data_IF_135172225976
#
_entry.id   IF_135172225976
#
_cell.length_a   1.000
_cell.length_b   1.000
_cell.length_c   1.000
_cell.angle_alpha   90.00
_cell.angle_beta   90.00
_cell.angle_gamma   90.00
#
_symmetry.space_group_name_H-M   'P 1'
#
loop_
_entity.id
_entity.type
_entity.pdbx_description
1 polymer ?
#
# COMPACT_ATOMS: atom_id res chain seq x y z
N UNK A 1 25.81 14.80 -16.28
CA UNK A 1 24.76 13.72 -16.41
C UNK A 1 24.79 13.08 -15.14
N UNK A 2 25.19 13.84 -14.24
CA UNK A 2 24.75 14.44 -12.76
C UNK A 2 23.87 15.27 -11.61
N UNK A 3 23.57 16.12 -12.91
CA UNK A 3 22.66 17.13 -13.05
C UNK A 3 21.07 17.01 -12.98
N UNK A 4 20.40 15.89 -13.54
CA UNK A 4 19.10 15.33 -13.76
C UNK A 4 18.95 14.84 -12.78
N UNK A 5 19.28 14.19 -11.52
CA UNK A 5 18.88 13.17 -10.78
C UNK A 5 19.06 14.08 -9.13
N UNK A 6 18.98 15.32 -9.29
CA UNK A 6 18.88 16.35 -8.13
C UNK A 6 17.27 17.11 -7.80
N UNK A 7 16.45 16.84 -9.44
CA UNK A 7 15.56 18.20 -9.65
C UNK A 7 14.05 17.56 -9.31
N UNK A 8 13.97 15.75 -8.55
CA UNK A 8 12.85 15.45 -8.49
C UNK A 8 12.70 15.46 -6.97
N UNK A 9 13.46 15.74 -5.80
CA UNK A 9 13.24 15.54 -4.66
C UNK A 9 12.81 16.92 -4.12
N UNK A 10 12.73 18.06 -4.67
CA UNK A 10 12.75 19.39 -4.06
C UNK A 10 11.11 19.84 -3.97
N UNK A 11 10.27 19.30 -4.82
CA UNK A 11 8.88 19.95 -5.25
C UNK A 11 7.64 19.61 -4.78
N UNK A 12 7.89 18.71 -3.79
CA UNK A 12 6.46 17.96 -2.39
C UNK A 12 6.59 18.59 -1.06
N UNK A 13 6.62 19.64 -0.72
CA UNK A 13 6.65 19.75 0.82
C UNK A 13 5.47 20.93 1.02
N UNK A 14 4.55 20.80 1.51
CA UNK A 14 3.33 21.43 2.10
C UNK A 14 4.38 21.86 3.48
N UNK A 15 4.55 22.61 3.27
CA UNK A 15 4.85 23.50 4.44
C UNK A 15 3.09 24.64 4.48
N UNK A 16 2.67 24.10 5.12
CA UNK A 16 1.58 24.78 6.13
C UNK A 16 0.86 24.17 7.48
N UNK A 17 0.76 24.46 8.60
CA UNK A 17 -0.88 24.74 9.32
C UNK A 17 -0.55 24.21 10.91
N UNK A 18 0.56 25.01 11.49
CA UNK A 18 0.21 24.96 12.36
C UNK A 18 -0.56 26.17 13.24
N UNK A 19 -2.05 25.74 13.49
CA UNK A 19 -2.79 26.55 14.15
C UNK A 19 -4.00 25.36 15.20
N UNK A 20 -3.93 26.22 16.05
CA UNK A 20 -4.85 26.57 17.07
C UNK A 20 -6.35 24.98 17.46
N UNK A 21 -5.32 24.26 18.58
CA UNK A 21 -6.31 23.10 19.60
C UNK A 21 -6.84 24.48 20.13
N UNK A 22 -8.28 24.35 19.93
CA UNK A 22 -9.43 25.10 21.26
C UNK A 22 -9.81 23.37 21.73
N UNK A 23 -9.78 23.63 23.17
CA UNK A 23 -10.69 22.67 23.77
C UNK A 23 -12.00 23.29 23.59
N UNK A 24 -13.41 22.59 23.05
CA UNK A 24 -14.10 22.80 23.55
C UNK A 24 -14.89 21.93 24.10
N UNK A 25 -15.15 22.33 25.45
CA UNK A 25 -15.90 21.45 26.41
C UNK A 25 -17.29 20.90 25.76
N UNK A 26 -17.94 19.97 26.11
CA UNK A 26 -18.88 19.38 25.41
C UNK A 26 -19.66 18.28 26.51
N UNK A 27 -20.15 19.01 27.84
CA UNK A 27 -21.51 18.27 28.21
C UNK A 27 -22.39 18.16 27.90
N UNK A 28 -23.54 16.86 27.79
CA UNK A 28 -24.76 16.76 27.95
C UNK A 28 -24.91 15.69 28.33
N UNK A 29 -26.38 15.34 28.71
CA UNK A 29 -26.60 14.92 30.03
C UNK A 29 -27.05 13.09 29.55
N UNK A 30 -26.97 12.72 30.57
CA UNK A 30 -27.71 11.13 29.91
C UNK A 30 -29.24 10.55 30.39
N UNK A 31 -29.96 9.94 30.17
CA UNK A 31 -31.66 9.46 30.17
C UNK A 31 -32.16 9.80 29.16
N UNK A 32 -32.67 9.19 28.30
CA UNK A 32 -34.27 8.43 28.13
C UNK A 32 -34.79 7.09 27.72
N UNK A 33 -34.97 6.70 28.16
CA UNK A 33 -35.84 5.01 28.53
C UNK A 33 -36.52 5.21 27.27
N UNK A 34 -36.67 4.18 26.57
CA UNK A 34 -38.35 3.77 26.32
C UNK A 34 -37.95 2.57 25.09
N UNK A 35 -38.32 1.70 25.27
CA UNK A 35 -39.46 0.77 25.62
C UNK A 35 -39.90 0.54 24.35
N UNK A 36 -39.68 -1.01 23.77
CA UNK A 36 -40.45 -2.02 22.74
C UNK A 36 -41.57 -2.11 21.93
N UNK A 37 -41.30 -1.99 21.02
CA UNK A 37 -41.89 -2.44 19.63
C UNK A 37 -41.49 -3.64 19.23
N UNK A 38 -42.07 -4.86 20.15
CA UNK A 38 -41.91 -6.19 19.10
C UNK A 38 -43.26 -6.44 18.27
N UNK A 39 -43.01 -7.29 17.06
CA UNK A 39 -43.93 -7.60 16.59
C UNK A 39 -44.32 -6.96 14.78
N UNK A 40 -43.21 -7.78 13.77
CA UNK A 40 -44.17 -6.76 12.57
C UNK A 40 -43.38 -7.79 11.91
N UNK A 41 -43.17 -9.02 11.53
CA UNK A 41 -43.10 -9.90 10.62
C UNK A 41 -43.39 -9.46 9.26
N UNK A 42 -42.81 -9.06 8.31
CA UNK A 42 -42.39 -9.15 6.90
C UNK A 42 -41.23 -9.32 6.18
N UNK A 43 -40.55 -10.53 6.18
CA UNK A 43 -39.47 -10.45 5.50
C UNK A 43 -39.37 -10.29 3.78
N UNK A 44 -39.07 -8.91 3.45
CA UNK A 44 -38.65 -9.03 2.24
C UNK A 44 -37.11 -9.70 1.95
N UNK A 45 -37.08 -10.92 0.96
CA UNK A 45 -36.40 -11.52 0.31
C UNK A 45 -36.46 -10.90 -0.74
N UNK A 46 -35.12 -9.36 -0.70
CA UNK A 46 -34.67 -8.71 -1.36
C UNK A 46 -33.42 -9.04 -1.95
N UNK A 47 -33.54 -9.74 -3.34
CA UNK A 47 -32.05 -10.01 -4.15
C UNK A 47 -31.36 -9.72 -3.70
N UNK A 48 -30.30 -11.02 -3.52
CA UNK A 48 -29.17 -11.44 -4.04
C UNK A 48 -28.77 -11.12 -5.31
N UNK A 49 -28.20 -9.86 -4.96
CA UNK A 49 -27.74 -8.79 -6.64
C UNK A 49 -26.31 -9.62 -6.82
N UNK A 50 -26.43 -10.66 -6.89
CA UNK A 50 -24.67 -10.91 -7.63
C UNK A 50 -24.19 -9.73 -8.27
N UNK A 51 -23.34 -8.99 -7.12
CA UNK A 51 -22.56 -7.71 -7.41
C UNK A 51 -22.09 -7.88 -8.70
N UNK A 52 -22.17 -6.97 -9.27
CA UNK A 52 -21.59 -7.16 -10.84
C UNK A 52 -19.73 -7.52 -10.20
N UNK A 53 -19.23 -8.56 -11.34
CA UNK A 53 -18.47 -9.62 -10.96
C UNK A 53 -17.35 -8.14 -11.10
N UNK A 54 -16.26 -7.95 -10.03
CA UNK A 54 -15.23 -7.07 -9.84
C UNK A 54 -14.52 -8.54 -9.06
N UNK A 55 -13.97 -9.04 -10.26
CA UNK A 55 -12.48 -10.17 -10.12
C UNK A 55 -11.76 -8.97 -9.78
N UNK A 56 -11.43 -9.54 -8.01
CA UNK A 56 -10.22 -8.61 -7.82
C UNK A 56 -8.96 -8.42 -8.29
N UNK A 57 -8.00 -7.31 -9.06
CA UNK A 57 -6.67 -7.65 -9.36
C UNK A 57 -6.02 -7.81 -8.55
N UNK A 58 -5.07 -8.61 -8.94
CA UNK A 58 -3.95 -8.88 -7.64
C UNK A 58 -2.83 -8.77 -8.91
N UNK A 59 -1.47 -8.50 -7.55
CA UNK A 59 -0.32 -8.62 -7.80
C UNK A 59 0.50 -9.40 -7.14
N UNK A 60 1.08 -10.18 -7.40
CA UNK A 60 1.68 -11.19 -6.87
C UNK A 60 3.37 -11.31 -7.10
N UNK A 61 4.22 -10.65 -5.95
CA UNK A 61 5.77 -10.19 -6.41
C UNK A 61 6.46 -10.97 -5.49
N UNK A 62 7.66 -11.26 -5.63
CA UNK A 62 8.83 -11.38 -5.19
C UNK A 62 9.78 -10.23 -4.88
N UNK A 63 10.28 -9.70 -4.02
CA UNK A 63 11.39 -8.63 -3.53
C UNK A 63 12.57 -9.01 -3.28
N UNK A 64 13.47 -9.10 -3.73
CA UNK A 64 14.73 -8.69 -3.29
C UNK A 64 15.34 -7.64 -2.65
N UNK A 65 15.76 -7.75 -1.22
CA UNK A 65 16.54 -6.18 -1.61
C UNK A 65 17.76 -5.76 -1.72
N UNK A 66 17.94 -4.56 -2.39
CA UNK A 66 19.14 -3.99 -2.96
C UNK A 66 19.69 -3.54 -2.18
N UNK A 67 21.09 -3.35 -2.02
CA UNK A 67 21.69 -2.27 -1.27
C UNK A 67 21.79 -0.82 -1.52
N UNK A 68 21.66 -0.58 -0.42
CA UNK A 68 21.17 1.09 -0.27
C UNK A 68 22.26 2.37 0.26
N UNK A 69 21.88 3.25 0.02
CA UNK A 69 23.05 4.60 0.51
C UNK A 69 21.63 5.02 2.05
N UNK A 70 22.34 4.89 2.58
CA UNK A 70 22.35 5.52 3.88
C UNK A 70 22.60 6.71 4.38
N UNK A 71 21.96 7.91 4.68
CA UNK A 71 22.30 9.20 4.97
C UNK A 71 22.17 9.28 6.30
N UNK A 72 23.07 9.92 6.42
CA UNK A 72 23.40 10.31 8.40
C UNK A 72 23.37 11.78 8.41
N UNK A 73 22.50 12.20 9.21
CA UNK A 73 22.84 13.50 9.75
C UNK A 73 23.52 14.11 10.73
N UNK A 74 25.18 14.46 10.46
CA UNK A 74 26.10 14.84 11.57
C UNK A 74 25.74 15.95 12.35
N UNK A 75 26.89 16.91 12.22
CA UNK A 75 26.80 18.12 12.94
C UNK A 75 25.64 19.06 11.95
N UNK A 76 25.57 20.53 12.95
CA UNK A 76 24.55 21.06 11.52
C UNK A 76 25.53 21.44 10.33
N UNK A 77 24.98 21.12 9.14
CA UNK A 77 25.27 20.87 7.57
C UNK A 77 26.20 19.55 7.01
N UNK A 78 26.17 18.66 8.23
CA UNK A 78 27.15 17.53 7.76
C UNK A 78 26.47 16.92 7.22
N UNK A 79 26.45 15.75 6.17
CA UNK A 79 25.09 14.99 5.54
C UNK A 79 26.51 13.75 4.70
N UNK A 80 26.21 12.18 5.71
CA UNK A 80 27.20 11.64 5.50
C UNK A 80 26.44 10.35 4.74
N UNK A 81 27.03 9.86 3.48
CA UNK A 81 26.49 8.93 2.22
C UNK A 81 27.28 7.33 2.46
N UNK A 82 26.57 6.83 3.38
CA UNK A 82 26.88 5.23 3.54
C UNK A 82 26.22 4.57 2.35
N UNK A 83 26.90 3.19 1.50
CA UNK A 83 26.70 2.17 1.44
C UNK A 83 26.32 1.15 2.46
N UNK A 84 24.87 0.87 2.46
CA UNK A 84 24.33 -0.39 3.62
C UNK A 84 24.31 -1.48 2.61
N UNK A 85 24.94 -2.27 3.01
CA UNK A 85 24.48 -4.00 2.70
C UNK A 85 23.01 -4.55 3.24
N UNK A 86 21.59 -5.46 2.40
CA UNK A 86 20.88 -5.45 2.47
C UNK A 86 20.03 -5.89 4.22
N UNK A 87 19.63 -5.69 4.37
CA UNK A 87 19.08 -6.51 5.70
C UNK A 87 18.67 -7.89 5.61
N UNK A 88 17.81 -7.83 4.66
CA UNK A 88 17.16 -9.03 4.39
C UNK A 88 18.00 -9.55 3.15
N UNK A 89 18.27 -11.06 3.80
CA UNK A 89 19.06 -11.90 2.82
C UNK A 89 17.90 -12.81 1.77
N UNK A 90 16.50 -13.22 2.55
CA UNK A 90 16.02 -14.00 1.56
C UNK A 90 14.72 -13.20 1.56
N UNK A 91 14.36 -13.83 0.09
CA UNK A 91 13.02 -13.03 -0.65
C UNK A 91 11.58 -12.44 0.24
N UNK A 92 11.41 -11.46 -0.49
CA UNK A 92 9.98 -10.68 0.41
C UNK A 92 8.62 -11.34 -0.59
N UNK A 93 8.00 -12.01 -0.66
CA UNK A 93 6.69 -12.45 -1.50
C UNK A 93 5.71 -10.84 -0.82
N UNK A 94 5.38 -10.47 -1.65
CA UNK A 94 4.56 -9.32 -1.41
C UNK A 94 3.26 -9.35 -2.36
N UNK A 95 2.12 -9.88 -1.54
CA UNK A 95 0.86 -9.96 -2.26
C UNK A 95 -0.16 -8.68 -2.32
N UNK A 96 -0.30 -8.23 -3.48
CA UNK A 96 -1.49 -6.81 -3.75
C UNK A 96 -2.81 -7.03 -3.94
N UNK A 97 -3.51 -6.94 -3.21
CA UNK A 97 -5.22 -7.56 -3.97
C UNK A 97 -5.79 -5.81 -3.50
N UNK A 98 -6.48 -5.80 -5.33
CA UNK A 98 -7.62 -4.48 -4.63
C UNK A 98 -8.67 -4.71 -4.30
N UNK A 99 -9.19 -3.79 -3.23
CA UNK A 99 -10.17 -4.28 -2.31
C UNK A 99 -11.53 -3.53 -2.73
N UNK A 100 -11.74 -2.45 -3.33
CA UNK A 100 -12.34 -1.93 -3.73
C UNK A 100 -12.31 0.02 -4.27
N UNK A 101 -12.96 0.31 -5.47
CA UNK A 101 -13.39 1.26 -5.70
C UNK A 101 -12.36 2.36 -4.78
N UNK A 102 -12.08 3.70 -5.41
CA UNK A 102 -12.01 4.73 -4.17
C UNK A 102 -13.39 5.48 -4.86
N UNK A 103 -13.79 6.74 -4.30
CA UNK A 103 -14.91 7.30 -4.45
C UNK A 103 -14.42 8.51 -5.88
N UNK A 104 -12.99 8.73 -5.99
CA UNK A 104 -12.62 8.89 -7.75
C UNK A 104 -12.01 7.93 -8.41
N UNK A 105 -11.97 8.27 -9.86
CA UNK A 105 -11.76 6.78 -10.75
C UNK A 105 -10.59 6.51 -11.06
N UNK A 106 -9.28 7.87 -9.61
CA UNK A 106 -8.33 8.14 -10.05
C UNK A 106 -7.54 6.96 -9.34
N UNK A 107 -8.29 6.82 -8.15
CA UNK A 107 -7.55 5.74 -6.95
C UNK A 107 -8.16 4.34 -6.57
N UNK A 108 -7.62 3.36 -6.59
CA UNK A 108 -8.91 2.04 -5.89
C UNK A 108 -7.87 2.15 -4.35
N UNK A 109 -9.07 1.03 -3.31
CA UNK A 109 -7.95 0.95 -2.69
C UNK A 109 -7.65 -0.73 -3.00
N UNK A 110 -6.38 -0.97 -1.84
CA UNK A 110 -5.96 -2.49 -1.95
C UNK A 110 -5.17 -2.58 -0.63
N UNK A 111 -4.76 -3.68 -0.56
CA UNK A 111 -4.83 -4.51 0.81
C UNK A 111 -3.38 -5.29 0.62
N UNK A 112 -2.26 -5.23 1.32
CA UNK A 112 -1.23 -5.47 0.85
C UNK A 112 -1.01 -6.65 2.11
N UNK A 113 -0.28 -8.00 1.36
CA UNK A 113 -0.21 -9.16 2.27
C UNK A 113 1.38 -9.11 2.40
N UNK A 114 2.12 -9.56 3.45
CA UNK A 114 3.22 -10.27 3.02
C UNK A 114 4.16 -11.14 3.95
N UNK A 115 4.87 -11.69 3.70
CA UNK A 115 6.12 -12.54 4.06
C UNK A 115 6.51 -11.77 5.42
N UNK A 116 6.80 -10.82 5.06
CA UNK A 116 7.91 -9.85 6.27
C UNK A 116 6.77 -9.18 7.20
N UNK A 117 7.14 -9.46 8.40
CA UNK A 117 5.95 -8.80 9.41
C UNK A 117 5.65 -7.80 9.70
N UNK A 118 6.59 -6.90 8.95
CA UNK A 118 6.61 -5.43 9.41
C UNK A 118 5.70 -4.80 7.59
N UNK A 119 5.22 -5.43 7.17
CA UNK A 119 3.96 -5.40 6.03
C UNK A 119 3.39 -6.20 6.39
N UNK A 120 2.54 -7.05 7.01
CA UNK A 120 1.28 -7.74 7.45
C UNK A 120 0.11 -7.11 7.77
N UNK A 121 -0.65 -7.13 5.65
CA UNK A 121 -1.64 -6.57 6.22
C UNK A 121 -1.82 -5.23 6.63
N UNK A 122 -1.21 -4.97 5.27
CA UNK A 122 -1.23 -3.07 5.35
C UNK A 122 -2.31 -2.27 4.01
N UNK A 123 -3.18 -1.56 4.77
CA UNK A 123 -3.93 -0.37 3.66
C UNK A 123 -3.41 0.38 3.12
N UNK A 124 -3.26 0.01 1.52
CA UNK A 124 -2.69 1.15 0.43
C UNK A 124 -3.93 1.43 -0.39
N UNK A 125 -3.14 2.69 -0.85
CA UNK A 125 -3.75 2.97 -2.31
C UNK A 125 -3.18 3.25 -3.03
N UNK A 126 -3.97 2.25 -4.80
CA UNK A 126 -3.72 1.76 -6.09
C UNK A 126 -3.80 2.71 -6.61
N UNK A 127 -2.98 3.67 -7.36
CA UNK A 127 -3.33 4.10 -8.44
C UNK A 127 -2.89 3.40 -9.25
N UNK A 128 -3.79 3.27 -10.71
CA UNK A 128 -3.64 2.53 -11.94
C UNK A 128 -2.45 2.94 -12.34
N UNK A 129 -1.63 2.09 -13.27
CA UNK A 129 -0.34 2.49 -13.68
C UNK A 129 0.50 3.78 -13.56
N UNK A 130 0.76 3.97 -11.83
CA UNK A 130 1.60 4.73 -11.60
C UNK A 130 2.22 4.05 -10.40
N UNK A 131 1.54 3.64 -9.58
CA UNK A 131 2.34 3.33 -7.61
C UNK A 131 0.92 2.69 -6.78
N UNK A 132 1.59 2.28 -5.70
CA UNK A 132 0.98 1.38 -4.74
C UNK A 132 1.33 2.04 -3.57
N UNK A 133 0.77 2.60 -2.83
CA UNK A 133 1.31 3.34 -2.02
C UNK A 133 0.48 3.06 -0.34
N UNK A 134 1.37 2.74 0.47
CA UNK A 134 0.44 2.63 2.08
C UNK A 134 -0.14 3.68 2.77
N UNK A 135 -1.20 4.02 3.91
CA UNK A 135 -0.87 4.71 4.63
C UNK A 135 0.37 5.40 5.34
N UNK A 136 0.75 6.78 5.28
CA UNK A 136 1.80 8.11 5.60
C UNK A 136 3.05 8.03 4.64
N UNK A 137 2.46 7.04 3.50
CA UNK A 137 4.17 6.74 2.81
C UNK A 137 5.09 5.83 3.02
N UNK A 138 5.01 5.43 3.97
CA UNK A 138 5.87 4.12 4.86
C UNK A 138 6.56 3.42 3.40
N UNK A 139 5.17 3.09 2.56
CA UNK A 139 5.80 1.61 1.93
C UNK A 139 5.05 2.36 0.56
N UNK A 140 5.80 1.81 -0.37
CA UNK A 140 5.51 2.63 -2.00
C UNK A 140 6.10 1.26 -3.03
N UNK A 141 5.19 0.76 -4.25
CA UNK A 141 5.42 0.19 -5.06
C UNK A 141 5.34 0.47 -6.10
N UNK A 142 6.42 1.35 -7.09
CA UNK A 142 6.12 1.84 -8.49
C UNK A 142 6.27 0.59 -9.69
N UNK A 143 4.37 1.38 -10.34
CA UNK A 143 4.19 -0.19 -10.84
C UNK A 143 4.66 -0.17 -12.57
N UNK A 144 5.79 0.82 -13.00
CA UNK A 144 6.42 1.12 -13.80
C UNK A 144 7.57 0.29 -14.25
N UNK A 145 8.27 0.05 -12.84
CA UNK A 145 9.42 -0.43 -12.94
C UNK A 145 9.38 -1.74 -11.58
N UNK A 146 8.44 -2.17 -10.66
CA UNK A 146 8.67 -2.89 -10.07
C UNK A 146 9.46 -2.98 -9.07
N UNK A 147 9.77 -1.71 -8.46
CA UNK A 147 10.97 -1.52 -7.32
C UNK A 147 9.89 -0.67 -6.02
N UNK A 148 10.08 -1.67 -4.96
CA UNK A 148 9.47 -1.54 -3.69
C UNK A 148 10.42 -0.45 -2.77
N UNK A 149 9.89 -0.01 -1.67
CA UNK A 149 10.61 1.29 -1.36
C UNK A 149 9.90 1.20 -0.26
N UNK A 150 10.53 0.91 1.25
CA UNK A 150 10.17 0.92 2.47
C UNK A 150 10.92 2.05 3.62
N UNK A 151 10.07 3.17 3.68
CA UNK A 151 10.73 4.17 5.06
C UNK A 151 10.47 3.85 6.48
N UNK A 152 11.48 3.51 7.10
CA UNK A 152 11.48 2.90 8.13
C UNK A 152 12.65 4.43 9.37
N UNK A 153 11.55 4.77 10.67
CA UNK A 153 12.09 5.80 11.35
C UNK A 153 12.65 5.33 12.37
N UNK A 154 14.13 5.31 12.87
CA UNK A 154 14.81 5.11 14.03
C UNK A 154 14.31 5.89 15.21
N UNK A 155 14.90 4.97 16.02
CA UNK A 155 14.23 6.30 17.58
C UNK A 155 15.30 6.71 17.70
N UNK A 156 16.10 7.26 17.11
CA UNK A 156 17.19 8.20 17.38
C UNK A 156 16.76 9.66 15.78
N UNK A 157 15.49 9.57 15.42
CA UNK A 157 14.83 10.28 14.55
C UNK A 157 15.58 10.29 13.49
N UNK A 158 16.97 9.13 12.48
CA UNK A 158 16.99 9.43 11.40
C UNK A 158 15.70 8.64 11.19
N UNK A 159 15.66 8.56 9.60
CA UNK A 159 15.19 7.96 8.61
C UNK A 159 16.11 6.70 7.92
N UNK A 160 15.63 5.64 7.62
CA UNK A 160 16.32 4.49 6.35
C UNK A 160 15.39 4.49 5.18
N UNK A 161 15.36 4.39 3.94
CA UNK A 161 14.82 3.97 3.09
C UNK A 161 15.81 2.84 2.51
N UNK A 162 15.04 1.45 2.67
CA UNK A 162 15.02 0.74 1.99
C UNK A 162 14.37 0.03 0.79
N UNK A 163 15.12 -0.69 -0.32
CA UNK A 163 14.93 -0.83 -1.73
C UNK A 163 14.76 -1.92 -1.60
N UNK A 164 13.84 -2.63 -2.72
CA UNK A 164 13.41 -3.99 -3.02
C UNK A 164 13.17 -4.06 -4.62
N UNK A 165 13.96 -4.43 -4.94
CA UNK A 165 13.73 -5.35 -6.65
C UNK A 165 12.58 -6.04 -6.31
N UNK A 166 11.68 -6.32 -7.34
CA UNK A 166 10.52 -6.96 -7.68
C UNK A 166 10.21 -7.43 -8.77
N UNK A 167 9.95 -8.75 -8.66
CA UNK A 167 9.79 -9.65 -10.10
C UNK A 167 7.84 -10.15 -9.60
N UNK A 168 7.41 -9.79 -11.22
CA UNK A 168 5.64 -10.53 -10.83
C UNK A 168 6.35 -11.85 -10.92
N UNK A 169 5.17 -12.75 -10.39
CA UNK A 169 5.43 -14.16 -9.66
C UNK A 169 3.95 -14.00 -10.96
N UNK A 170 4.04 -14.86 -12.12
CA UNK A 170 2.85 -15.00 -13.05
C UNK A 170 2.56 -16.83 -11.94
N UNK A 171 1.37 -16.13 -11.56
CA UNK A 171 0.92 -17.05 -11.02
C UNK A 171 -0.43 -17.27 -12.55
N UNK A 172 0.33 -18.93 -13.11
CA UNK A 172 -0.41 -20.05 -13.57
C UNK A 172 -1.84 -20.10 -14.16
N UNK A 173 -2.55 -18.73 -14.01
CA UNK A 173 -3.87 -18.82 -14.97
C UNK A 173 -3.95 -18.93 -16.31
N UNK A 174 -2.52 -19.49 -16.85
CA UNK A 174 -3.01 -19.50 -18.19
C UNK A 174 -3.89 -20.82 -18.41
N UNK A 175 -4.79 -20.44 -18.35
CA UNK A 175 -6.06 -21.65 -18.83
C UNK A 175 -5.97 -22.14 -19.97
N UNK A 176 -4.61 -22.58 -20.54
CA UNK A 176 -4.50 -23.16 -21.91
C UNK A 176 -4.50 -24.86 -21.37
N UNK A 177 -5.61 -25.29 -20.53
CA UNK A 177 -6.04 -26.61 -21.31
C UNK A 177 -6.13 -26.41 -23.02
N UNK A 178 -5.06 -26.49 -23.79
CA UNK A 178 -5.23 -26.31 -25.23
C UNK A 178 -5.05 -27.83 -24.94
N UNK A 179 -6.51 -28.21 -25.42
CA UNK A 179 -7.36 -29.71 -25.53
C UNK A 179 -6.51 -30.16 -27.19
N UNK A 180 -5.65 -30.96 -27.09
CA UNK A 180 -5.12 -31.34 -27.94
C UNK A 180 -6.15 -32.71 -28.39
N UNK A 181 -7.07 -32.34 -27.96
CA UNK A 181 -8.20 -33.31 -28.71
C UNK A 181 -8.59 -32.94 -29.77
N UNK A 182 -8.06 -32.89 -31.16
CA UNK A 182 -8.56 -33.17 -32.46
C UNK A 182 -7.19 -32.94 -32.98
N UNK A 183 -6.90 -33.98 -34.17
CA UNK A 183 -7.98 -34.58 -34.81
C UNK A 183 -7.38 -35.95 -35.22
N UNK A 184 -8.13 -36.92 -35.38
CA UNK A 184 -8.34 -38.42 -36.45
C UNK A 184 -7.12 -38.11 -37.65
N UNK A 185 -5.90 -38.96 -37.91
CA UNK A 185 -6.01 -39.62 -39.10
C UNK A 185 -4.59 -41.10 -39.23
#
# INVERSE_FOLDING_TARGET
MLEDLMNDIYHDLPLRGLFGLRLAVSACPPLQTFAACLLGLMAPVAALQAADGFEPERLDLICVEQPMRAVSFGAPGELSYGEQAPKESDPVDVLVTKSRPGEDFTYDFAVIESSAAYLQNEEAIWMTGKQIEAQQGRFKINLSNLMMTLTETDPDGSARFRRFECEQRITGNDGTDQDDSNKNR
#
